data_IF_136065396256
#
_entry.id   IF_136065396256
#
_cell.length_a   1.000
_cell.length_b   1.000
_cell.length_c   1.000
_cell.angle_alpha   90.00
_cell.angle_beta   90.00
_cell.angle_gamma   90.00
#
_symmetry.space_group_name_H-M   'P 1'
#
loop_
_entity.id
_entity.type
_entity.pdbx_description
1 polymer ?
#
# COMPACT_ATOMS: atom_id res chain seq x y z
N UNK A 1 4.84 -15.67 1.75
CA UNK A 1 4.06 -14.30 1.59
C UNK A 1 4.74 -13.24 1.38
N UNK A 2 5.61 -13.02 2.42
CA UNK A 2 7.06 -12.36 1.94
C UNK A 2 7.26 -12.07 0.33
N UNK A 3 7.34 -13.05 -0.23
CA UNK A 3 7.92 -12.72 -1.30
C UNK A 3 7.52 -12.29 -2.23
N UNK A 4 6.00 -12.46 -2.54
CA UNK A 4 5.26 -11.83 -2.90
C UNK A 4 4.75 -10.46 -2.81
N UNK A 5 4.92 -9.95 -1.48
CA UNK A 5 4.75 -8.75 -0.76
C UNK A 5 5.88 -7.93 -1.46
N UNK A 6 7.36 -8.25 -1.83
CA UNK A 6 8.28 -7.87 -1.83
C UNK A 6 8.53 -7.35 -3.42
N UNK A 7 7.55 -8.41 -4.22
CA UNK A 7 7.35 -8.11 -5.55
C UNK A 7 6.71 -6.65 -5.73
N UNK A 8 5.06 -7.14 -5.32
CA UNK A 8 4.19 -6.25 -5.27
C UNK A 8 4.66 -4.86 -4.74
N UNK A 9 5.73 -4.55 -3.96
CA UNK A 9 6.26 -3.34 -3.49
C UNK A 9 7.52 -2.95 -4.46
N UNK A 10 7.93 -3.50 -5.72
CA UNK A 10 9.59 -3.82 -6.16
C UNK A 10 9.50 -2.13 -7.09
N UNK A 11 10.24 -1.39 -6.98
CA UNK A 11 10.16 -0.18 -7.64
C UNK A 11 12.16 -0.26 -7.53
N UNK A 12 12.47 -0.26 -8.38
CA UNK A 12 14.17 -0.06 -8.63
C UNK A 12 14.36 0.66 -10.04
N UNK A 13 13.71 1.37 -10.26
CA UNK A 13 13.30 2.25 -11.46
C UNK A 13 15.02 2.89 -12.14
N UNK A 14 15.91 2.96 -11.53
CA UNK A 14 17.03 3.85 -11.33
C UNK A 14 18.22 2.55 -12.21
N UNK A 15 18.14 1.37 -12.27
CA UNK A 15 18.90 0.27 -11.88
C UNK A 15 18.05 -0.67 -13.44
N UNK A 16 16.64 -1.07 -12.98
CA UNK A 16 15.64 -1.93 -14.03
C UNK A 16 15.49 -1.28 -15.07
N UNK A 17 16.34 -2.13 -16.65
CA UNK A 17 16.41 -1.63 -17.82
C UNK A 17 14.94 -2.10 -18.17
N UNK A 18 13.94 -2.70 -17.49
CA UNK A 18 12.53 -2.34 -17.97
C UNK A 18 11.65 -1.63 -17.52
N UNK A 19 12.69 -0.35 -16.27
CA UNK A 19 12.08 0.44 -16.13
C UNK A 19 12.26 2.21 -17.11
N UNK A 20 13.10 1.99 -17.99
CA UNK A 20 13.83 2.65 -19.25
C UNK A 20 12.53 3.63 -20.02
N UNK A 21 12.82 4.76 -20.33
CA UNK A 21 11.57 5.45 -21.58
C UNK A 21 12.63 5.97 -22.66
N UNK A 22 11.23 6.41 -23.25
CA UNK A 22 12.36 7.68 -24.24
C UNK A 22 12.72 8.58 -23.67
N UNK A 23 13.00 9.43 -22.38
CA UNK A 23 12.79 10.35 -21.83
C UNK A 23 13.77 10.55 -21.34
N UNK A 24 14.08 12.14 -20.47
CA UNK A 24 15.42 12.12 -19.33
C UNK A 24 15.02 12.32 -18.27
N UNK A 25 15.35 12.26 -17.13
CA UNK A 25 16.38 11.14 -17.24
C UNK A 25 15.47 9.52 -18.01
N UNK A 26 16.35 8.44 -18.64
CA UNK A 26 16.11 7.90 -19.38
C UNK A 26 15.43 6.53 -18.80
N UNK A 27 14.81 6.70 -17.80
CA UNK A 27 13.95 5.71 -16.84
C UNK A 27 12.80 6.57 -15.74
N UNK A 28 11.34 6.23 -15.81
CA UNK A 28 10.70 6.56 -14.98
C UNK A 28 10.20 5.62 -13.37
N UNK A 29 10.27 6.15 -12.53
CA UNK A 29 9.93 5.64 -11.49
C UNK A 29 8.05 5.21 -11.21
N UNK A 30 7.48 5.52 -12.47
CA UNK A 30 5.96 5.09 -13.03
C UNK A 30 6.18 3.39 -13.58
N UNK A 31 7.26 3.12 -14.22
CA UNK A 31 7.67 1.67 -14.90
C UNK A 31 7.97 0.93 -14.07
N UNK A 32 6.94 0.72 -12.94
CA UNK A 32 7.54 -0.31 -11.68
C UNK A 32 6.01 -1.24 -11.63
N UNK A 33 6.22 -1.78 -10.89
CA UNK A 33 5.04 -2.84 -10.05
C UNK A 33 4.78 -2.26 -9.00
N UNK A 34 5.28 -1.56 -8.04
CA UNK A 34 4.98 -0.43 -7.05
C UNK A 34 5.53 1.43 -8.03
N UNK A 35 4.51 1.89 -8.36
CA UNK A 35 5.13 3.04 -9.30
C UNK A 35 5.11 4.09 -8.01
N UNK A 36 5.58 5.30 -8.37
CA UNK A 36 6.49 6.34 -7.38
C UNK A 36 6.83 7.25 -8.09
N UNK A 37 5.83 7.79 -8.88
CA UNK A 37 5.68 9.00 -9.88
C UNK A 37 6.71 10.55 -8.70
N UNK A 38 6.11 10.71 -7.56
CA UNK A 38 6.82 11.70 -6.76
C UNK A 38 8.43 11.75 -7.07
N UNK A 39 8.55 10.55 -7.48
CA UNK A 39 10.49 10.69 -6.94
C UNK A 39 10.97 10.35 -8.51
N UNK A 40 10.04 11.32 -9.60
CA UNK A 40 10.61 11.57 -10.85
C UNK A 40 11.14 12.80 -10.97
N UNK A 41 12.10 13.62 -11.76
CA UNK A 41 12.29 14.89 -12.09
C UNK A 41 11.22 15.69 -12.55
N UNK A 42 10.60 16.39 -11.55
CA UNK A 42 10.13 17.80 -11.93
C UNK A 42 10.49 18.25 -13.38
N UNK A 43 11.42 19.00 -13.82
CA UNK A 43 12.25 19.06 -14.71
C UNK A 43 12.66 18.22 -15.70
N UNK A 44 12.40 17.19 -16.04
CA UNK A 44 12.54 15.69 -16.81
C UNK A 44 11.66 16.09 -17.72
N UNK A 45 11.96 15.49 -19.00
CA UNK A 45 11.18 15.19 -20.35
C UNK A 45 10.75 14.26 -20.59
N UNK A 46 9.33 13.73 -20.70
CA UNK A 46 8.60 12.87 -20.43
C UNK A 46 7.63 12.96 -21.65
N UNK A 47 7.82 11.48 -22.58
CA UNK A 47 6.67 11.70 -23.91
C UNK A 47 5.20 11.76 -23.49
N UNK A 48 4.85 11.58 -22.10
CA UNK A 48 3.65 11.67 -21.51
C UNK A 48 3.71 12.13 -20.11
N UNK A 49 2.46 12.93 -19.72
CA UNK A 49 2.27 12.81 -18.44
C UNK A 49 2.40 12.18 -17.34
N UNK A 50 2.08 10.86 -17.65
CA UNK A 50 1.97 9.20 -16.98
C UNK A 50 3.36 9.11 -16.08
N UNK A 51 4.56 9.34 -17.22
CA UNK A 51 5.98 9.39 -16.78
C UNK A 51 6.60 10.62 -15.75
N UNK A 52 5.39 11.46 -15.94
CA UNK A 52 6.51 12.26 -15.24
C UNK A 52 6.56 12.61 -14.11
N UNK A 53 6.20 13.87 -13.39
CA UNK A 53 6.11 14.13 -11.87
C UNK A 53 4.89 14.29 -11.74
N UNK A 54 4.08 13.38 -10.71
CA UNK A 54 2.88 13.80 -9.88
C UNK A 54 2.40 12.79 -8.94
N UNK A 55 1.25 13.84 -8.40
CA UNK A 55 0.51 12.77 -7.67
C UNK A 55 0.16 11.65 -7.32
N UNK A 56 1.05 10.63 -8.03
CA UNK A 56 0.56 9.17 -8.99
C UNK A 56 1.90 8.12 -8.10
N UNK A 57 1.24 6.75 -7.45
CA UNK A 57 2.10 5.81 -7.27
C UNK A 57 0.88 4.76 -6.58
N UNK A 58 1.79 3.72 -6.48
CA UNK A 58 1.02 2.71 -5.76
C UNK A 58 1.15 2.67 -4.30
N UNK A 59 -0.17 2.61 -3.49
CA UNK A 59 -0.51 3.29 -2.29
C UNK A 59 -0.61 2.08 -1.06
N UNK A 60 -0.56 0.87 -2.03
CA UNK A 60 -0.75 0.14 -0.61
C UNK A 60 -0.19 -1.64 -1.48
N UNK A 61 0.17 -2.86 -0.79
CA UNK A 61 -0.54 -4.30 -1.19
C UNK A 61 -1.38 -4.82 -0.14
N UNK A 62 -1.90 -5.95 -1.01
CA UNK A 62 -2.96 -6.65 -0.40
C UNK A 62 -2.63 -7.96 -1.05
N UNK A 63 -2.39 -9.18 0.45
CA UNK A 63 -2.01 -10.65 -0.13
C UNK A 63 -2.48 -11.57 1.34
N UNK A 64 -3.36 -12.62 -0.21
CA UNK A 64 -3.84 -13.68 1.11
C UNK A 64 -3.22 -14.71 0.29
N UNK A 65 -3.21 -15.99 0.92
CA UNK A 65 -3.27 -17.56 0.54
C UNK A 65 -4.45 -18.25 1.01
N UNK A 66 -4.49 -19.62 0.34
CA UNK A 66 -5.38 -20.84 0.82
C UNK A 66 -5.34 -20.87 2.20
N UNK A 67 -4.59 -20.26 2.95
CA UNK A 67 -5.05 -20.83 4.46
C UNK A 67 -5.58 -19.42 5.16
N UNK A 68 -5.25 -18.60 4.54
CA UNK A 68 -5.88 -17.08 5.41
C UNK A 68 -6.96 -16.99 4.66
N UNK A 69 -7.54 -17.11 3.37
CA UNK A 69 -9.00 -16.95 2.42
C UNK A 69 -9.73 -17.88 3.43
N UNK A 70 -9.41 -18.88 4.34
CA UNK A 70 -10.62 -19.27 5.12
C UNK A 70 -11.36 -18.79 6.43
N UNK A 71 -10.31 -17.90 6.84
CA UNK A 71 -11.13 -16.96 8.02
C UNK A 71 -10.71 -15.84 7.84
N UNK A 72 -10.96 -15.30 6.42
CA UNK A 72 -11.27 -14.00 5.76
C UNK A 72 -10.42 -12.95 5.46
N UNK A 73 -9.44 -13.51 6.05
CA UNK A 73 -7.72 -12.85 6.52
C UNK A 73 -6.95 -12.44 4.85
N UNK A 74 -6.01 -11.54 5.34
CA UNK A 74 -4.99 -10.82 4.56
C UNK A 74 -4.24 -10.22 5.21
N UNK A 75 -3.01 -9.96 4.51
CA UNK A 75 -1.79 -9.36 5.08
C UNK A 75 -1.81 -8.30 4.21
N UNK A 76 -1.59 -7.01 4.23
CA UNK A 76 -1.75 -6.11 3.94
C UNK A 76 -0.39 -4.84 4.23
N UNK A 77 0.24 -3.86 3.63
CA UNK A 77 1.02 -2.86 3.87
C UNK A 77 0.38 -1.60 2.90
N UNK A 78 0.19 -0.69 4.10
CA UNK A 78 -0.08 0.83 3.26
C UNK A 78 0.71 1.69 3.40
N UNK A 79 0.60 2.39 2.14
CA UNK A 79 1.92 3.34 2.05
C UNK A 79 2.36 3.24 0.56
N UNK A 80 2.87 4.00 0.18
CA UNK A 80 3.80 3.72 -1.46
C UNK A 80 5.50 3.22 -1.13
N UNK A 81 5.92 2.37 -2.01
CA UNK A 81 6.96 1.55 -1.67
C UNK A 81 8.21 2.06 -0.81
N UNK A 82 9.16 1.51 -0.11
CA UNK A 82 10.21 2.48 0.15
C UNK A 82 10.87 1.91 1.69
N UNK A 83 9.62 0.98 2.59
CA UNK A 83 9.76 0.57 3.74
C UNK A 83 11.00 -1.03 3.62
N UNK A 84 9.17 -2.08 2.93
CA UNK A 84 9.33 -3.34 2.74
C UNK A 84 10.49 -3.71 2.13
N UNK A 85 10.63 -3.02 0.56
CA UNK A 85 11.96 -2.91 -0.43
C UNK A 85 12.75 -1.61 0.11
N UNK A 86 13.82 -1.52 -0.22
CA UNK A 86 14.90 -0.09 0.33
C UNK A 86 15.16 0.37 -1.20
N UNK A 87 14.69 0.01 -2.50
CA UNK A 87 15.27 0.16 -3.54
C UNK A 87 14.39 1.62 -3.99
N UNK A 88 13.64 2.51 -2.74
CA UNK A 88 13.30 3.64 -3.44
C UNK A 88 12.71 4.51 -1.93
N UNK A 89 13.73 5.47 -1.44
CA UNK A 89 13.40 6.25 -0.23
C UNK A 89 11.22 6.14 0.03
N UNK A 90 11.55 6.03 1.65
CA UNK A 90 10.51 6.02 1.78
C UNK A 90 9.71 7.22 1.90
N UNK A 91 8.68 7.44 1.25
CA UNK A 91 7.44 8.57 1.24
C UNK A 91 7.36 9.72 2.79
N UNK A 92 7.41 11.04 2.29
CA UNK A 92 7.55 11.76 3.42
C UNK A 92 6.98 13.01 2.81
N UNK A 93 5.73 13.22 3.51
CA UNK A 93 4.82 14.54 3.08
C UNK A 93 6.00 15.62 3.36
N UNK A 94 6.49 15.79 4.72
CA UNK A 94 7.03 17.01 5.16
C UNK A 94 8.42 17.48 4.21
N UNK A 95 9.00 16.33 3.39
CA UNK A 95 10.20 16.57 2.10
C UNK A 95 9.65 16.60 0.86
N UNK A 96 8.36 16.62 0.39
CA UNK A 96 8.08 15.95 -0.35
C UNK A 96 7.41 17.51 -1.30
N UNK A 97 7.56 18.05 -2.47
CA UNK A 97 7.20 18.92 -2.93
C UNK A 97 5.72 18.52 -3.34
N UNK A 98 4.93 17.74 -3.32
CA UNK A 98 3.56 17.48 -3.54
C UNK A 98 2.68 18.08 -2.40
N UNK A 99 3.24 18.21 -0.74
CA UNK A 99 3.11 18.93 0.10
C UNK A 99 1.92 20.29 0.30
N UNK A 100 2.30 20.60 -0.64
CA UNK A 100 2.04 22.52 -0.83
C UNK A 100 1.16 22.33 -1.29
N UNK A 101 0.68 21.48 -2.40
CA UNK A 101 0.02 21.33 -3.98
C UNK A 101 -1.43 20.07 -3.46
N UNK A 102 -1.36 19.57 -2.86
CA UNK A 102 -2.22 18.50 -2.41
C UNK A 102 -2.64 18.61 -1.32
N UNK A 103 -4.18 18.48 -0.77
CA UNK A 103 -4.43 18.54 0.79
C UNK A 103 -4.32 16.73 1.34
N UNK A 104 -3.69 16.71 2.29
CA UNK A 104 -3.82 15.31 3.19
C UNK A 104 -4.17 15.56 4.32
N UNK A 105 -5.09 15.72 5.04
CA UNK A 105 -5.75 16.52 6.14
C UNK A 105 -6.02 14.60 6.70
N UNK A 106 -5.49 14.30 7.92
CA UNK A 106 -5.80 13.47 8.75
C UNK A 106 -4.28 11.76 8.19
N UNK A 107 -3.69 12.56 7.10
CA UNK A 107 -2.65 11.48 6.75
C UNK A 107 -1.60 11.61 7.90
N UNK A 108 -0.82 10.23 7.56
CA UNK A 108 0.59 10.51 8.05
C UNK A 108 1.38 11.03 7.38
N UNK A 109 2.25 12.14 7.96
CA UNK A 109 3.78 12.54 7.38
C UNK A 109 4.19 12.08 6.52
N UNK A 110 4.70 10.74 7.52
CA UNK A 110 6.08 9.74 7.13
C UNK A 110 5.01 8.41 6.99
N UNK A 111 5.27 7.43 5.69
CA UNK A 111 4.58 6.75 5.30
C UNK A 111 5.52 5.44 5.19
N UNK A 112 6.03 4.88 6.33
CA UNK A 112 6.87 3.65 6.70
C UNK A 112 6.41 2.39 7.59
N UNK A 113 5.14 1.95 7.05
CA UNK A 113 4.06 0.84 7.47
C UNK A 113 4.39 -0.40 7.70
N UNK A 114 4.90 -1.32 8.24
CA UNK A 114 4.93 -2.43 8.34
C UNK A 114 3.72 -3.80 7.92
N UNK A 115 3.93 -4.46 7.42
CA UNK A 115 2.69 -5.35 6.96
C UNK A 115 2.06 -6.07 8.09
N UNK A 116 0.83 -5.98 7.93
CA UNK A 116 -0.16 -6.17 9.24
C UNK A 116 -1.04 -7.73 8.33
N UNK A 117 -0.76 -8.58 9.23
CA UNK A 117 -2.34 -9.38 8.82
C UNK A 117 -3.19 -9.57 9.44
N UNK A 118 -4.44 -8.54 9.13
CA UNK A 118 -5.56 -8.16 9.47
C UNK A 118 -6.33 -9.60 10.04
N UNK A 119 -6.69 -8.90 11.55
CA UNK A 119 -7.66 -10.14 12.12
C UNK A 119 -9.24 -9.61 12.17
N UNK A 120 -10.00 -10.01 11.65
CA UNK A 120 -11.32 -9.74 11.94
C UNK A 120 -11.74 -9.73 13.77
N UNK A 121 -12.05 -8.73 14.61
CA UNK A 121 -12.51 -8.89 15.70
C UNK A 121 -13.38 -10.51 15.34
N UNK A 122 -13.53 -11.28 16.20
CA UNK A 122 -14.84 -12.06 16.38
C UNK A 122 -15.87 -10.90 16.58
N UNK A 123 -16.62 -11.01 15.29
CA UNK A 123 -18.49 -10.36 15.71
C UNK A 123 -18.51 -11.28 17.07
N UNK A 124 -19.45 -10.76 17.82
CA UNK A 124 -19.96 -11.35 19.24
C UNK A 124 -20.90 -12.44 18.97
N UNK A 125 -20.37 -13.71 19.38
CA UNK A 125 -20.65 -14.64 19.18
C UNK A 125 -21.13 -15.75 20.28
N UNK A 126 -22.43 -15.04 21.10
CA UNK A 126 -22.57 -15.61 22.20
C UNK A 126 -22.53 -16.82 21.79
N UNK A 127 -21.89 -17.84 23.18
CA UNK A 127 -21.83 -19.31 23.02
C UNK A 127 -23.04 -19.63 23.24
N UNK A 128 -23.33 -21.55 23.02
CA UNK A 128 -24.41 -22.02 22.71
C UNK A 128 -25.05 -21.64 24.08
N UNK A 129 -24.62 -21.56 25.35
CA UNK A 129 -25.00 -21.30 26.95
C UNK A 129 -25.57 -19.71 26.45
N UNK A 130 -24.83 -18.97 26.11
CA UNK A 130 -25.60 -17.43 26.27
C UNK A 130 -26.60 -17.40 25.71
N UNK A 131 -26.79 -17.83 24.40
CA UNK A 131 -27.90 -18.20 22.98
C UNK A 131 -28.85 -18.65 24.29
N UNK A 132 -28.78 -19.83 24.50
CA UNK A 132 -29.53 -20.47 25.32
C UNK A 132 -30.19 -19.58 26.72
N UNK A 133 -29.00 -19.23 27.33
CA UNK A 133 -29.47 -17.96 28.14
C UNK A 133 -30.78 -16.81 27.92
N UNK A 134 -30.12 -16.59 26.69
CA UNK A 134 -31.40 -15.56 26.40
C UNK A 134 -32.42 -15.73 25.75
N UNK A 135 -32.17 -17.06 24.74
CA UNK A 135 -33.41 -17.57 24.54
C UNK A 135 -34.58 -17.82 25.34
N UNK A 136 -34.24 -18.19 26.72
CA UNK A 136 -34.88 -18.28 28.24
C UNK A 136 -34.97 -17.54 28.64
N UNK A 137 -34.78 -16.03 28.94
CA UNK A 137 -35.06 -14.77 29.19
C UNK A 137 -36.20 -13.97 28.22
N UNK A 138 -36.27 -14.28 26.76
CA UNK A 138 -37.28 -14.17 25.87
C UNK A 138 -38.41 -14.51 26.04
N UNK A 139 -38.36 -15.97 26.33
CA UNK A 139 -39.62 -16.78 27.01
C UNK A 139 -40.59 -16.37 28.22
N UNK A 140 -39.94 -15.85 29.27
CA UNK A 140 -40.23 -15.65 30.59
C UNK A 140 -41.36 -14.22 30.62
N UNK A 141 -41.89 -14.47 29.78
CA UNK A 141 -43.00 -13.38 29.96
C UNK A 141 -44.35 -14.40 29.55
#
# INVERSE_FOLDING_TARGET
MDSMISLMRSNNYTQDPLSKCDCNPPYSATNAIASRADLNPINGTYPFRSLSFHDLGAIDVKVTNSRLINTLQFTAVSGPPGGVNKDVPIFDWRTNPLRKKVPHFGQPDKWNFAPVTYKWRKAYTPSRLQRFKQYLSERSF
#
